data_IF_909910545206
#
_entry.id   IF_909910545206
#
_cell.length_a   1.000
_cell.length_b   1.000
_cell.length_c   1.000
_cell.angle_alpha   90.00
_cell.angle_beta   90.00
_cell.angle_gamma   90.00
#
_symmetry.space_group_name_H-M   'P 1'
#
loop_
_entity.id
_entity.type
_entity.pdbx_description
1 polymer ?
#
# COMPACT_ATOMS: atom_id res chain seq x y z
N UNK A 1 -20.04 16.81 -8.50
CA UNK A 1 -20.52 15.09 -8.47
C UNK A 1 -19.32 14.93 -6.72
N UNK A 2 -17.80 14.81 -7.40
CA UNK A 2 -16.79 14.29 -5.66
C UNK A 2 -17.10 15.34 -4.73
N UNK A 3 -17.61 15.62 -4.36
CA UNK A 3 -17.68 16.59 -2.90
C UNK A 3 -19.40 15.68 -2.22
N UNK A 4 -20.37 15.38 -3.11
CA UNK A 4 -20.59 14.69 -2.03
C UNK A 4 -20.71 12.74 -2.14
N UNK A 5 -19.80 12.33 -2.96
CA UNK A 5 -19.32 11.10 -2.40
C UNK A 5 -18.60 10.97 -1.43
N UNK A 6 -17.35 11.88 -1.72
CA UNK A 6 -16.68 12.05 -0.21
C UNK A 6 -17.66 12.38 0.88
N UNK A 7 -18.62 13.67 0.74
CA UNK A 7 -19.66 13.19 2.38
C UNK A 7 -20.25 12.08 2.77
N UNK A 8 -20.45 11.53 1.69
CA UNK A 8 -21.15 9.64 1.86
C UNK A 8 -20.67 9.05 2.36
N UNK A 9 -19.69 9.01 1.83
CA UNK A 9 -18.54 7.90 1.99
C UNK A 9 -17.09 8.09 3.38
N UNK A 10 -17.68 9.55 4.16
CA UNK A 10 -17.54 10.22 5.58
C UNK A 10 -15.72 10.89 5.65
N UNK A 11 -15.35 11.48 4.39
CA UNK A 11 -14.19 12.23 4.15
C UNK A 11 -14.21 13.56 4.24
N UNK A 12 -16.16 14.07 4.35
CA UNK A 12 -16.14 15.34 5.09
C UNK A 12 -17.32 14.97 5.61
N UNK A 13 -17.68 16.10 6.80
CA UNK A 13 -18.56 16.09 7.63
C UNK A 13 -19.49 16.70 6.86
N UNK A 14 -20.69 16.21 7.24
CA UNK A 14 -22.01 17.19 6.45
C UNK A 14 -23.06 17.80 7.63
N UNK A 15 -23.92 19.12 7.46
CA UNK A 15 -24.38 19.50 8.08
C UNK A 15 -25.97 20.38 7.55
N UNK A 16 -25.85 20.16 6.38
CA UNK A 16 -26.85 20.69 5.09
C UNK A 16 -27.99 19.94 5.74
N UNK A 17 -29.19 21.12 5.70
CA UNK A 17 -30.84 20.45 5.89
C UNK A 17 -31.05 20.99 4.47
N UNK A 18 -32.27 20.92 4.48
CA UNK A 18 -33.10 21.10 3.28
C UNK A 18 -33.77 22.50 3.37
N UNK A 19 -33.32 23.70 2.50
CA UNK A 19 -34.09 24.65 2.42
C UNK A 19 -35.78 24.86 2.51
N UNK A 20 -36.61 23.86 1.79
CA UNK A 20 -37.38 24.32 2.00
C UNK A 20 -38.23 22.84 1.71
N UNK A 21 -39.55 22.34 1.61
CA UNK A 21 -40.25 21.09 2.25
C UNK A 21 -39.63 20.89 0.79
N UNK A 22 -39.54 19.68 0.34
CA UNK A 22 -39.54 18.72 -0.59
C UNK A 22 -40.10 17.86 -1.48
N UNK A 23 -40.78 17.36 -0.11
CA UNK A 23 -41.79 16.30 -0.20
C UNK A 23 -42.87 16.11 1.02
N UNK A 24 -44.16 15.35 0.87
CA UNK A 24 -44.76 14.70 2.38
C UNK A 24 -43.88 14.07 3.02
N UNK A 25 -42.89 13.36 2.77
CA UNK A 25 -41.49 12.98 3.66
C UNK A 25 -40.45 13.86 4.06
N UNK A 26 -40.21 14.64 3.61
CA UNK A 26 -39.19 15.53 3.81
C UNK A 26 -39.40 16.93 3.64
N UNK A 27 -39.59 17.73 4.81
CA UNK A 27 -40.06 18.74 5.13
C UNK A 27 -38.76 19.73 5.33
N UNK A 28 -38.68 21.10 4.95
CA UNK A 28 -38.12 21.89 5.51
C UNK A 28 -37.22 21.89 5.97
N UNK A 29 -35.60 22.49 6.76
CA UNK A 29 -34.96 21.77 7.85
C UNK A 29 -34.60 20.28 8.02
N UNK A 30 -35.33 19.47 7.56
CA UNK A 30 -34.65 17.85 7.55
C UNK A 30 -33.25 17.87 7.06
N UNK A 31 -32.37 16.95 7.77
CA UNK A 31 -31.26 17.05 6.82
C UNK A 31 -30.52 15.85 7.89
N UNK A 32 -29.43 14.95 7.68
CA UNK A 32 -28.53 14.14 8.46
C UNK A 32 -27.14 15.28 8.65
N UNK A 33 -26.95 15.12 10.33
CA UNK A 33 -25.14 15.62 10.33
C UNK A 33 -24.47 14.50 10.72
N UNK A 34 -23.28 14.80 9.79
CA UNK A 34 -22.63 13.74 10.05
C UNK A 34 -21.44 14.14 10.07
N UNK A 35 -20.24 13.36 11.06
CA UNK A 35 -18.92 13.40 11.18
C UNK A 35 -18.08 13.08 10.54
N UNK A 36 -16.72 13.86 9.93
CA UNK A 36 -15.34 13.13 9.14
C UNK A 36 -15.18 12.09 9.96
N UNK A 37 -14.71 10.79 8.81
CA UNK A 37 -14.28 9.64 9.79
C UNK A 37 -12.80 9.44 9.86
N UNK A 38 -12.09 10.81 9.62
CA UNK A 38 -10.78 11.10 9.30
C UNK A 38 -9.62 10.00 8.03
N UNK A 39 -10.99 9.51 7.06
CA UNK A 39 -10.29 9.44 5.88
C UNK A 39 -9.64 10.14 4.54
N UNK A 40 -9.09 9.79 3.76
CA UNK A 40 -8.48 11.10 2.67
C UNK A 40 -9.41 11.53 2.25
N UNK A 41 -9.54 13.22 2.00
CA UNK A 41 -10.08 13.66 1.50
C UNK A 41 -9.86 14.15 -0.33
N UNK A 42 -10.79 14.17 -1.24
CA UNK A 42 -9.80 14.71 -2.48
C UNK A 42 -10.11 16.23 -3.11
N UNK A 43 -8.76 16.90 -3.09
CA UNK A 43 -9.42 18.77 -3.74
C UNK A 43 -8.33 18.59 -4.40
N UNK A 44 -8.52 19.84 -5.01
CA UNK A 44 -7.35 20.91 -5.63
C UNK A 44 -6.05 21.21 -4.38
N UNK A 45 -4.64 21.26 -5.39
CA UNK A 45 -3.86 21.66 -4.77
C UNK A 45 -3.77 22.58 -4.07
N UNK A 46 -4.87 23.88 -4.28
CA UNK A 46 -4.54 25.08 -3.75
C UNK A 46 -4.94 24.90 -2.41
N UNK A 47 -6.10 24.36 -1.97
CA UNK A 47 -7.24 23.74 -0.87
C UNK A 47 -6.30 23.48 0.19
N UNK A 48 -5.28 22.98 0.03
CA UNK A 48 -4.02 22.56 1.24
C UNK A 48 -2.59 23.91 0.91
N UNK A 49 -2.48 24.79 0.34
CA UNK A 49 -1.67 25.29 -0.20
C UNK A 49 -0.54 25.44 -0.70
N UNK A 50 -0.83 24.48 -1.87
CA UNK A 50 0.05 23.54 -2.74
C UNK A 50 -0.15 24.11 -4.28
N UNK A 51 0.66 24.72 -5.07
CA UNK A 51 0.72 25.25 -6.06
C UNK A 51 -0.04 24.34 -7.23
N UNK A 52 -0.50 24.07 -8.01
CA UNK A 52 -0.83 23.48 -9.05
C UNK A 52 -0.05 23.52 -10.29
N UNK A 53 1.04 24.50 -10.40
CA UNK A 53 1.85 24.54 -11.48
C UNK A 53 3.02 23.90 -11.31
N UNK A 54 3.58 23.68 -9.94
CA UNK A 54 5.00 23.62 -9.40
C UNK A 54 4.44 22.07 -9.02
N UNK A 55 3.16 21.18 -9.03
CA UNK A 55 2.69 20.02 -8.94
C UNK A 55 2.55 19.50 -10.33
N UNK A 56 2.60 20.05 -11.34
CA UNK A 56 2.07 19.20 -12.95
C UNK A 56 3.72 18.98 -13.03
N UNK A 57 4.55 19.38 -12.81
CA UNK A 57 6.29 19.10 -12.96
C UNK A 57 6.41 17.12 -12.85
N UNK A 58 5.14 16.80 -11.99
CA UNK A 58 4.99 15.67 -11.68
C UNK A 58 5.19 14.77 -13.27
N UNK A 59 4.26 15.36 -14.27
CA UNK A 59 3.73 14.83 -15.10
C UNK A 59 5.13 14.77 -16.29
N UNK A 60 6.05 15.99 -15.92
CA UNK A 60 7.25 16.30 -16.94
C UNK A 60 8.38 14.80 -16.45
N UNK A 61 8.58 14.59 -15.19
CA UNK A 61 9.84 13.51 -14.36
C UNK A 61 8.81 12.31 -15.30
N UNK A 62 7.60 11.95 -15.00
CA UNK A 62 7.11 10.78 -15.25
C UNK A 62 6.96 10.47 -16.99
N UNK A 63 6.84 11.40 -17.59
CA UNK A 63 7.45 11.65 -19.02
C UNK A 63 8.41 10.98 -19.15
N UNK A 64 9.80 11.37 -18.65
CA UNK A 64 10.96 11.43 -19.10
C UNK A 64 11.34 9.76 -18.56
N UNK A 65 11.03 9.58 -17.64
CA UNK A 65 11.21 7.84 -16.88
C UNK A 65 11.00 6.85 -18.14
N UNK A 66 9.27 7.44 -18.77
CA UNK A 66 9.00 6.13 -19.97
C UNK A 66 9.36 6.55 -20.69
N UNK A 67 9.70 7.66 -21.18
CA UNK A 67 10.87 8.11 -22.62
C UNK A 67 12.02 7.08 -22.84
N UNK A 68 12.22 6.88 -21.73
CA UNK A 68 13.45 6.38 -21.00
C UNK A 68 13.51 5.23 -21.14
N UNK A 69 12.92 4.39 -21.09
CA UNK A 69 11.84 2.92 -20.48
C UNK A 69 12.78 2.59 -19.15
N UNK A 70 12.35 3.36 -18.70
CA UNK A 70 12.59 2.90 -16.75
C UNK A 70 11.83 1.63 -16.46
N UNK A 71 10.31 2.05 -16.65
CA UNK A 71 9.50 1.30 -16.34
C UNK A 71 8.12 1.47 -17.73
N UNK A 72 7.36 0.62 -17.68
CA UNK A 72 6.09 1.09 -18.76
C UNK A 72 5.00 1.57 -18.72
N UNK A 73 4.89 2.04 -17.19
CA UNK A 73 3.51 2.38 -16.16
C UNK A 73 3.63 2.71 -14.82
N UNK A 74 3.26 3.58 -14.39
CA UNK A 74 2.97 3.49 -13.12
C UNK A 74 1.64 4.65 -12.41
N UNK A 75 1.33 4.66 -11.36
CA UNK A 75 0.80 5.52 -10.51
C UNK A 75 1.54 6.53 -9.68
N UNK A 76 1.20 7.82 -10.13
CA UNK A 76 1.33 8.99 -8.52
C UNK A 76 0.30 9.31 -7.65
N UNK A 77 0.37 9.02 -6.56
CA UNK A 77 -0.63 9.69 -5.64
C UNK A 77 -0.15 10.45 -4.46
N UNK A 78 -0.24 11.82 -4.34
CA UNK A 78 0.04 12.43 -3.72
C UNK A 78 -0.76 13.44 -2.42
N UNK A 79 -0.99 13.10 -1.29
CA UNK A 79 -1.67 13.77 -0.40
C UNK A 79 -0.59 14.65 0.92
N UNK A 80 -1.57 15.23 1.12
CA UNK A 80 -0.88 16.86 1.87
C UNK A 80 -2.49 16.96 2.84
N UNK A 81 -1.69 17.18 4.07
CA UNK A 81 -2.91 17.15 5.43
C UNK A 81 -3.65 16.41 5.16
N UNK A 82 -3.85 14.95 4.92
CA UNK A 82 -5.23 14.52 4.58
C UNK A 82 -6.10 14.46 3.26
N UNK A 83 -5.53 15.34 2.44
CA UNK A 83 -6.34 15.24 1.39
C UNK A 83 -5.30 15.34 -0.02
N UNK A 84 -5.76 14.03 -0.56
CA UNK A 84 -4.86 14.06 -2.17
C UNK A 84 -5.76 14.91 -2.45
N UNK A 85 -4.37 15.18 -3.54
CA UNK A 85 -4.32 16.87 -4.88
C UNK A 85 -3.98 15.93 -5.69
N UNK A 86 -3.44 14.66 -5.82
CA UNK A 86 -2.34 14.24 -7.05
C UNK A 86 -3.08 12.79 -7.10
N UNK A 87 -3.82 12.38 -7.64
CA UNK A 87 -3.56 10.41 -8.19
C UNK A 87 -4.29 10.51 -9.99
N UNK A 88 -2.70 10.15 -10.97
CA UNK A 88 -3.18 10.23 -11.94
C UNK A 88 -1.95 8.60 -12.14
N UNK A 89 -2.35 8.25 -13.43
CA UNK A 89 -2.10 6.63 -13.92
C UNK A 89 -1.25 7.20 -15.49
N UNK A 90 -0.45 6.92 -15.41
CA UNK A 90 0.85 6.84 -16.51
C UNK A 90 1.49 5.58 -17.37
N UNK A 91 1.22 5.43 -18.71
CA UNK A 91 2.08 4.36 -19.25
C UNK A 91 0.73 2.97 -19.15
N UNK A 92 1.49 2.18 -19.62
CA UNK A 92 0.93 0.53 -19.76
C UNK A 92 1.66 -0.01 -18.57
N UNK A 93 0.86 -1.20 -18.35
CA UNK A 93 1.27 -2.62 -17.32
C UNK A 93 2.78 -3.23 -17.92
N UNK A 94 3.18 -3.30 -18.94
CA UNK A 94 4.18 -3.44 -19.66
C UNK A 94 4.32 -3.03 -21.24
N UNK A 95 5.44 -3.13 -21.77
CA UNK A 95 5.94 -2.81 -22.83
C UNK A 95 5.16 -3.08 -23.95
N UNK A 96 4.25 -4.52 -23.96
CA UNK A 96 3.82 -4.73 -24.94
C UNK A 96 2.16 -4.99 -25.18
N UNK A 97 1.15 -3.64 -24.05
CA UNK A 97 0.39 -4.19 -23.81
C UNK A 97 -0.15 -2.82 -24.05
N UNK A 98 -1.27 -2.72 -24.79
CA UNK A 98 -2.18 -1.54 -25.53
C UNK A 98 -3.01 -1.06 -24.34
N UNK A 99 -3.68 -2.08 -23.14
CA UNK A 99 -4.37 -0.98 -21.73
C UNK A 99 -3.50 0.02 -21.19
N UNK A 100 -4.12 0.99 -20.86
CA UNK A 100 -3.44 1.83 -20.44
C UNK A 100 -3.54 1.58 -18.57
N UNK A 101 -2.79 2.09 -17.94
CA UNK A 101 -2.77 1.68 -16.37
C UNK A 101 -3.84 2.69 -15.85
N UNK A 102 -4.53 2.08 -14.90
CA UNK A 102 -5.69 2.63 -14.93
C UNK A 102 -5.34 3.15 -12.59
N UNK A 103 -5.86 3.86 -12.01
CA UNK A 103 -5.48 4.60 -10.87
C UNK A 103 -6.30 3.09 -9.63
N UNK A 104 -7.04 2.39 -10.48
CA UNK A 104 -7.42 0.73 -9.59
C UNK A 104 -6.46 -0.26 -10.04
N UNK A 105 -5.93 -0.21 -10.61
CA UNK A 105 -5.28 -1.47 -11.17
C UNK A 105 -4.01 -1.88 -9.79
N UNK A 106 -3.97 -3.44 -9.43
CA UNK A 106 -3.22 -3.82 -8.66
C UNK A 106 -2.17 -3.98 -8.89
N UNK A 107 -0.64 -4.02 -8.16
CA UNK A 107 0.34 -4.12 -7.97
C UNK A 107 1.13 -5.02 -7.07
N UNK A 108 2.04 -5.76 -7.70
CA UNK A 108 2.76 -6.28 -6.55
C UNK A 108 3.63 -5.50 -5.92
N UNK A 109 3.28 -5.60 -4.05
CA UNK A 109 4.04 -4.73 -3.64
C UNK A 109 5.16 -5.37 -2.88
N UNK A 110 5.89 -6.72 -2.98
CA UNK A 110 6.77 -7.18 -3.34
C UNK A 110 7.60 -6.94 -1.95
N UNK A 111 8.56 -6.34 -1.76
CA UNK A 111 9.39 -5.66 -0.29
C UNK A 111 8.21 -4.36 0.51
N UNK A 112 7.57 -4.05 -0.02
CA UNK A 112 6.25 -2.85 0.48
C UNK A 112 5.67 -3.55 1.58
N UNK A 113 5.34 -4.65 1.33
CA UNK A 113 4.55 -6.13 2.23
C UNK A 113 5.02 -5.83 3.78
N UNK A 114 6.89 -5.47 3.57
CA UNK A 114 7.02 -5.62 4.92
C UNK A 114 6.26 -4.80 6.38
N UNK A 115 6.36 -3.35 5.08
CA UNK A 115 6.06 -2.20 6.37
C UNK A 115 4.74 -1.88 6.07
N UNK A 116 3.78 -2.00 4.98
CA UNK A 116 2.59 -2.14 5.02
C UNK A 116 1.54 -3.17 5.38
N UNK A 117 2.34 -4.69 6.05
CA UNK A 117 1.49 -5.19 6.77
C UNK A 117 2.58 -5.72 7.37
N UNK A 118 3.54 -6.37 7.81
CA UNK A 118 4.30 -7.12 8.60
C UNK A 118 4.23 -6.55 9.92
N UNK A 119 5.18 -5.43 9.56
CA UNK A 119 5.24 -4.05 11.08
C UNK A 119 3.81 -3.83 11.52
N UNK A 120 3.02 -3.35 10.64
CA UNK A 120 1.91 -2.86 11.72
C UNK A 120 1.45 -4.07 12.28
N UNK A 121 0.89 -5.40 11.86
CA UNK A 121 0.73 -6.22 12.56
C UNK A 121 1.33 -6.52 13.75
N UNK A 122 2.66 -6.55 13.68
CA UNK A 122 3.33 -6.93 15.00
C UNK A 122 3.56 -5.53 15.58
N UNK A 123 3.28 -4.01 15.53
CA UNK A 123 3.06 -2.98 16.29
C UNK A 123 1.80 -3.16 17.36
N UNK A 124 0.74 -3.91 16.49
CA UNK A 124 -0.52 -4.43 17.17
C UNK A 124 0.08 -5.31 17.91
N UNK A 125 0.05 -6.42 17.57
CA UNK A 125 0.77 -7.39 18.98
C UNK A 125 1.56 -7.36 19.93
N UNK A 126 2.51 -5.90 19.72
CA UNK A 126 3.04 -5.27 20.63
C UNK A 126 2.26 -4.90 21.88
N UNK A 127 1.77 -3.57 21.08
CA UNK A 127 0.42 -2.88 21.72
C UNK A 127 -0.11 -3.96 22.95
N UNK A 128 -0.74 -5.08 22.08
CA UNK A 128 -1.61 -6.29 23.13
C UNK A 128 -0.58 -6.89 24.11
N UNK A 129 0.84 -6.68 23.80
CA UNK A 129 1.32 -7.31 24.81
C UNK A 129 1.96 -8.94 25.04
N UNK A 130 1.41 -9.03 23.46
CA UNK A 130 1.58 -10.59 22.82
C UNK A 130 3.18 -11.01 22.27
N UNK A 131 3.54 -9.62 22.40
CA UNK A 131 4.90 -10.09 21.56
C UNK A 131 6.15 -8.86 22.14
N UNK A 132 7.04 -9.59 22.61
CA UNK A 132 7.72 -8.62 23.14
C UNK A 132 8.97 -8.80 22.03
N UNK A 133 9.69 -7.42 21.92
CA UNK A 133 10.76 -7.34 20.73
C UNK A 133 12.07 -7.81 20.96
N UNK A 134 12.35 -7.63 22.64
CA UNK A 134 13.69 -8.08 22.62
C UNK A 134 13.58 -9.52 23.55
N UNK A 135 12.90 -10.19 23.72
CA UNK A 135 12.85 -11.50 23.22
C UNK A 135 13.21 -12.57 22.25
N UNK A 136 13.39 -13.31 22.37
CA UNK A 136 14.40 -14.17 21.45
C UNK A 136 13.48 -14.70 20.59
N UNK A 137 13.93 -15.07 19.26
CA UNK A 137 12.56 -15.65 18.33
C UNK A 137 11.69 -16.92 18.22
N UNK A 138 12.65 -18.28 19.40
CA UNK A 138 12.97 -19.33 19.62
C UNK A 138 11.36 -19.38 20.42
N UNK A 139 10.95 -17.57 21.66
CA UNK A 139 10.11 -17.73 22.32
C UNK A 139 8.72 -17.85 21.41
N UNK A 140 8.88 -17.30 19.88
CA UNK A 140 7.64 -17.36 19.34
C UNK A 140 7.37 -18.57 18.59
N UNK A 141 8.54 -19.15 18.06
CA UNK A 141 8.66 -20.45 16.46
C UNK A 141 9.38 -21.67 17.47
N UNK A 142 8.80 -22.34 18.21
CA UNK A 142 9.27 -23.26 19.18
C UNK A 142 9.38 -24.43 18.06
N UNK A 143 9.31 -24.38 16.80
CA UNK A 143 9.97 -25.20 15.63
C UNK A 143 11.44 -25.03 15.40
N UNK A 144 12.03 -24.00 16.10
CA UNK A 144 13.62 -23.54 15.77
C UNK A 144 13.86 -24.37 17.14
N UNK A 145 13.99 -24.68 18.16
CA UNK A 145 14.15 -24.86 19.39
C UNK A 145 14.36 -26.29 18.95
N UNK A 146 16.08 -26.45 19.56
CA UNK A 146 16.55 -27.96 19.12
C UNK A 146 17.45 -27.98 18.21
N UNK A 147 16.89 -27.58 16.93
CA UNK A 147 17.09 -27.71 15.31
C UNK A 147 17.78 -26.73 14.91
N UNK A 148 17.47 -25.53 15.51
CA UNK A 148 17.93 -24.28 14.77
C UNK A 148 18.15 -23.41 15.75
N UNK A 149 19.04 -23.59 16.98
CA UNK A 149 19.03 -23.38 17.98
C UNK A 149 19.89 -21.72 17.54
N UNK A 150 20.39 -21.28 16.91
CA UNK A 150 21.43 -20.36 16.42
C UNK A 150 20.27 -19.00 16.25
N UNK A 151 19.32 -19.81 15.14
CA UNK A 151 18.29 -19.09 14.94
C UNK A 151 17.18 -18.23 15.97
N UNK A 152 16.79 -19.11 17.10
CA UNK A 152 16.20 -19.34 17.96
C UNK A 152 16.60 -18.51 18.99
N UNK A 153 17.70 -18.06 18.96
CA UNK A 153 18.23 -16.94 20.13
C UNK A 153 18.57 -15.64 19.10
N UNK A 154 18.32 -15.61 18.19
CA UNK A 154 17.93 -14.27 17.58
C UNK A 154 17.05 -13.30 18.21
N UNK A 155 17.63 -11.91 18.60
CA UNK A 155 16.53 -11.06 18.85
C UNK A 155 15.28 -10.58 17.81
N UNK A 156 14.44 -10.18 18.14
CA UNK A 156 13.70 -10.05 17.33
C UNK A 156 13.57 -8.48 16.83
N UNK A 157 14.40 -8.10 17.50
CA UNK A 157 14.36 -6.49 17.32
C UNK A 157 15.65 -6.17 16.33
N UNK A 158 16.79 -7.56 16.42
CA UNK A 158 17.75 -7.37 15.48
C UNK A 158 17.66 -7.54 14.02
N UNK A 159 15.99 -8.56 14.09
CA UNK A 159 15.74 -9.00 12.75
C UNK A 159 14.91 -8.36 12.22
N UNK A 160 13.72 -7.12 13.13
CA UNK A 160 13.28 -6.13 12.30
C UNK A 160 14.19 -5.37 11.80
N UNK A 161 15.30 -4.82 12.50
CA UNK A 161 16.21 -3.66 12.00
C UNK A 161 17.36 -3.82 11.17
N UNK A 162 17.45 -5.24 10.42
CA UNK A 162 17.96 -5.66 9.66
C UNK A 162 19.55 -6.09 10.44
N UNK A 163 19.54 -6.26 11.66
CA UNK A 163 20.99 -6.19 12.31
C UNK A 163 21.25 -8.26 12.69
N UNK A 164 20.05 -8.88 12.71
CA UNK A 164 20.32 -9.82 12.77
C UNK A 164 21.63 -11.26 11.76
N UNK A 165 22.34 -10.66 10.96
CA UNK A 165 22.74 -11.20 10.03
C UNK A 165 22.17 -12.00 9.01
N UNK A 166 21.15 -12.19 8.68
CA UNK A 166 20.41 -13.21 7.81
C UNK A 166 20.87 -12.92 6.48
N UNK A 167 20.77 -14.10 5.85
CA UNK A 167 20.98 -13.73 4.11
C UNK A 167 19.44 -12.85 3.46
N UNK A 168 20.31 -12.10 2.78
CA UNK A 168 19.17 -11.25 2.00
C UNK A 168 18.15 -12.29 0.57
N UNK A 169 19.09 -13.48 0.68
CA UNK A 169 18.27 -14.33 -0.67
C UNK A 169 19.17 -15.64 -0.47
N UNK A 170 18.11 -16.66 -0.57
CA UNK A 170 18.66 -18.15 -0.66
C UNK A 170 17.87 -18.35 -1.92
N UNK A 171 18.64 -18.51 -2.78
CA UNK A 171 18.27 -19.20 -4.46
C UNK A 171 17.75 -20.65 -4.06
N UNK A 172 16.26 -21.05 -4.14
CA UNK A 172 16.12 -22.72 -3.54
C UNK A 172 15.52 -23.45 -4.46
N UNK A 173 15.56 -22.28 -5.82
CA UNK A 173 14.97 -23.52 -6.97
C UNK A 173 16.78 -24.02 -7.68
N UNK A 174 17.83 -23.66 -6.80
CA UNK A 174 18.89 -24.37 -7.05
C UNK A 174 18.96 -25.57 -6.63
N UNK A 175 18.27 -26.14 -5.18
CA UNK A 175 18.37 -27.05 -4.95
C UNK A 175 17.47 -28.18 -6.21
N UNK A 176 16.90 -27.22 -6.89
CA UNK A 176 15.83 -28.65 -7.92
C UNK A 176 16.15 -28.75 -9.40
N UNK A 177 17.40 -28.14 -9.62
CA UNK A 177 18.33 -28.59 -10.27
C UNK A 177 18.84 -29.70 -9.88
N UNK A 178 19.69 -31.15 -11.15
CA UNK A 178 20.34 -31.78 -11.06
C UNK A 178 21.40 -31.51 -12.60
N UNK A 179 22.46 -31.43 -11.83
CA UNK A 179 23.73 -31.21 -13.02
C UNK A 179 23.47 -30.02 -13.98
N UNK A 180 22.87 -28.97 -13.27
CA UNK A 180 22.52 -27.85 -14.58
C UNK A 180 21.05 -28.32 -15.18
N UNK A 181 20.59 -28.86 -14.96
CA UNK A 181 19.06 -29.25 -15.80
C UNK A 181 17.79 -29.64 -14.31
N UNK A 182 16.81 -28.91 -14.77
CA UNK A 182 15.49 -29.37 -13.89
C UNK A 182 14.94 -30.59 -13.17
N UNK A 183 15.12 -30.99 -12.38
CA UNK A 183 15.00 -32.76 -11.70
C UNK A 183 13.39 -32.80 -12.49
N UNK A 184 13.20 -34.31 -13.37
CA UNK A 184 12.24 -34.45 -14.10
C UNK A 184 11.20 -34.87 -13.05
N UNK A 185 9.83 -34.13 -13.82
CA UNK A 185 8.89 -34.47 -12.70
C UNK A 185 8.38 -33.25 -11.49
N UNK A 186 9.51 -32.31 -11.56
CA UNK A 186 9.36 -30.60 -10.31
C UNK A 186 8.63 -29.68 -11.54
N UNK A 187 9.17 -29.76 -12.14
CA UNK A 187 8.52 -28.57 -13.18
C UNK A 187 7.87 -28.83 -14.61
N UNK A 188 6.82 -27.71 -14.82
CA UNK A 188 6.03 -28.47 -16.45
C UNK A 188 6.36 -27.02 -17.12
N UNK A 189 6.89 -27.42 -18.68
CA UNK A 189 7.03 -25.85 -19.46
C UNK A 189 5.76 -25.49 -20.26
N UNK A 190 4.89 -26.02 -18.97
CA UNK A 190 3.19 -25.47 -19.56
C UNK A 190 3.12 -23.85 -18.89
N UNK A 191 3.14 -22.81 -19.74
CA UNK A 191 2.27 -21.44 -19.87
C UNK A 191 1.17 -21.71 -19.40
#
# INVERSE_FOLDING_TARGET
QAMAAQALFGARATDGVLPVTASLFFSGGDGLRTAALGTFTYDLPEAVGVSASELAHIDTIVQEGLEAKAYPGCQVLVAVNGTVIWDKAYGHPTYKDDRPVRTDDLYDLASLTKVAATTFSLMRLVDEGKVDLDADLGTYLDELNGKHELHARMKLRDILTHQAGLKAWVPFYKRLLDKGEWRPGMFTDKE
#
